data_IF_115611032104
#
_entry.id   IF_115611032104
#
_cell.length_a   1.000
_cell.length_b   1.000
_cell.length_c   1.000
_cell.angle_alpha   90.00
_cell.angle_beta   90.00
_cell.angle_gamma   90.00
#
_symmetry.space_group_name_H-M   'P 1'
#
loop_
_entity.id
_entity.type
_entity.pdbx_description
1 polymer ?
#
# COMPACT_ATOMS: atom_id res chain seq x y z
N UNK A 1 4.09 -19.07 -25.48
CA UNK A 1 4.79 -19.65 -24.60
C UNK A 1 3.44 -20.63 -23.63
N UNK A 2 4.17 -22.08 -22.80
CA UNK A 2 3.40 -22.61 -22.67
C UNK A 2 3.59 -22.67 -21.17
N UNK A 3 2.85 -23.35 -20.20
CA UNK A 3 3.12 -22.86 -18.84
C UNK A 3 4.35 -23.41 -18.29
N UNK A 4 4.37 -22.54 -17.22
CA UNK A 4 6.43 -23.01 -16.99
C UNK A 4 7.36 -22.72 -17.29
N UNK A 5 7.26 -21.53 -19.01
CA UNK A 5 7.84 -21.29 -19.80
C UNK A 5 8.72 -19.78 -18.67
N UNK A 6 10.19 -19.77 -19.09
CA UNK A 6 11.02 -18.28 -19.16
C UNK A 6 10.81 -17.46 -20.12
N UNK A 7 10.31 -16.58 -20.43
CA UNK A 7 10.45 -15.63 -21.56
C UNK A 7 11.25 -14.35 -20.85
N UNK A 8 12.21 -13.80 -21.28
CA UNK A 8 13.41 -12.91 -21.69
C UNK A 8 12.91 -11.85 -22.50
N UNK A 9 12.83 -10.76 -22.17
CA UNK A 9 12.25 -9.64 -22.89
C UNK A 9 13.59 -8.90 -22.69
N UNK A 10 14.36 -8.02 -24.36
CA UNK A 10 15.37 -7.39 -24.75
C UNK A 10 14.84 -6.37 -24.14
N UNK A 11 16.07 -5.16 -23.81
CA UNK A 11 15.77 -4.11 -23.79
C UNK A 11 15.43 -3.45 -24.82
N UNK A 12 14.17 -2.23 -24.90
CA UNK A 12 13.45 -1.84 -26.01
C UNK A 12 12.12 -1.15 -25.30
N UNK A 13 11.53 -0.64 -26.54
CA UNK A 13 10.28 0.11 -26.33
C UNK A 13 9.06 -0.69 -27.23
N UNK A 14 8.35 -1.27 -26.42
CA UNK A 14 7.07 -2.13 -27.00
C UNK A 14 5.76 -1.60 -27.18
N UNK A 15 5.27 -0.95 -28.28
CA UNK A 15 4.40 -0.27 -28.01
C UNK A 15 2.62 -0.97 -28.27
N UNK A 16 2.45 -2.08 -26.90
CA UNK A 16 1.40 -2.60 -27.30
C UNK A 16 0.89 -3.08 -25.69
N UNK A 17 -0.60 -3.74 -26.02
CA UNK A 17 -1.15 -4.70 -24.63
C UNK A 17 -0.21 -5.84 -24.63
N UNK A 18 0.71 -6.37 -23.39
CA UNK A 18 0.70 -8.14 -23.01
C UNK A 18 -0.45 -8.61 -22.19
N UNK A 19 -1.24 -9.77 -23.18
CA UNK A 19 -1.80 -10.48 -22.09
C UNK A 19 -1.13 -12.07 -22.23
N UNK A 20 -1.17 -12.92 -20.89
CA UNK A 20 -0.61 -13.76 -20.96
C UNK A 20 -2.26 -14.88 -21.20
N UNK A 21 -2.35 -15.57 -22.38
CA UNK A 21 -3.92 -16.69 -22.42
C UNK A 21 -3.88 -17.12 -21.20
N UNK A 22 -5.04 -17.38 -21.08
CA UNK A 22 -6.54 -18.08 -20.14
C UNK A 22 -5.52 -19.74 -20.03
N UNK A 23 -5.25 -20.32 -19.23
CA UNK A 23 -5.27 -21.74 -19.17
C UNK A 23 -3.48 -21.68 -19.21
N UNK A 24 -2.79 -20.80 -19.06
CA UNK A 24 -1.01 -20.94 -19.38
C UNK A 24 -1.06 -20.51 -17.66
N UNK A 25 -0.66 -21.03 -17.41
CA UNK A 25 0.54 -21.08 -15.61
C UNK A 25 1.86 -21.14 -15.25
N UNK A 26 2.38 -20.45 -13.99
CA UNK A 26 3.88 -20.50 -13.99
C UNK A 26 4.69 -19.72 -14.95
N UNK A 27 4.19 -18.89 -15.53
CA UNK A 27 5.02 -18.25 -16.43
C UNK A 27 5.84 -17.04 -15.64
N UNK A 28 7.18 -16.87 -16.12
CA UNK A 28 7.85 -15.92 -16.05
C UNK A 28 8.48 -14.93 -17.04
N UNK A 29 8.07 -14.03 -16.64
CA UNK A 29 8.36 -13.18 -17.95
C UNK A 29 9.25 -11.68 -17.07
N UNK A 30 10.18 -11.81 -17.64
CA UNK A 30 11.70 -11.29 -17.09
C UNK A 30 12.03 -10.02 -18.06
N UNK A 31 12.03 -8.92 -17.94
CA UNK A 31 12.30 -7.54 -18.26
C UNK A 31 13.38 -7.34 -18.17
N UNK A 32 14.55 -6.52 -19.10
CA UNK A 32 15.84 -6.24 -19.11
C UNK A 32 16.59 -5.79 -17.90
N UNK A 33 15.64 -5.60 -16.69
CA UNK A 33 16.09 -5.36 -15.11
C UNK A 33 15.62 -6.18 -14.27
N UNK A 34 15.45 -7.57 -14.44
CA UNK A 34 15.00 -8.70 -13.83
C UNK A 34 16.05 -8.85 -12.54
N UNK A 35 15.09 -8.66 -11.40
CA UNK A 35 16.16 -8.83 -10.47
C UNK A 35 16.68 -7.90 -10.04
N UNK A 36 16.56 -6.69 -10.42
CA UNK A 36 17.16 -5.21 -10.21
C UNK A 36 16.13 -4.56 -9.45
N UNK A 37 16.41 -4.06 -8.21
CA UNK A 37 14.67 -3.83 -7.34
C UNK A 37 14.26 -2.50 -8.18
N UNK A 38 13.38 -2.08 -7.68
CA UNK A 38 12.62 -0.91 -8.09
C UNK A 38 11.60 0.02 -7.25
N UNK A 39 12.22 -0.46 -5.92
CA UNK A 39 11.57 -0.07 -4.54
C UNK A 39 12.02 1.30 -4.05
N UNK A 40 11.90 1.36 -2.68
CA UNK A 40 12.30 2.43 -2.39
C UNK A 40 13.71 2.88 -1.83
N UNK A 41 14.44 1.42 -1.89
CA UNK A 41 16.39 1.58 -1.70
C UNK A 41 16.54 1.86 -3.03
N UNK A 42 16.06 1.55 -4.04
CA UNK A 42 16.48 1.59 -5.27
C UNK A 42 15.51 2.27 -6.68
N UNK A 43 15.85 4.01 -6.05
CA UNK A 43 14.78 4.82 -7.04
C UNK A 43 14.79 4.50 -8.67
N UNK A 44 14.06 4.41 -9.55
CA UNK A 44 14.03 4.38 -10.90
C UNK A 44 15.36 4.72 -11.79
N UNK A 45 16.28 5.70 -11.41
CA UNK A 45 17.67 6.37 -11.73
C UNK A 45 18.33 5.78 -11.26
N UNK A 46 18.41 4.94 -10.49
CA UNK A 46 19.72 4.22 -10.44
C UNK A 46 19.63 2.62 -11.43
N UNK A 47 18.24 2.38 -11.68
CA UNK A 47 18.47 1.45 -12.83
C UNK A 47 19.04 1.12 -14.25
N UNK A 48 19.71 2.54 -14.89
CA UNK A 48 20.43 2.88 -15.50
C UNK A 48 19.70 2.67 -16.96
N UNK A 49 20.20 3.18 -18.46
CA UNK A 49 19.56 2.62 -19.55
C UNK A 49 19.12 1.42 -20.03
N UNK A 50 18.69 1.28 -20.97
CA UNK A 50 18.06 -0.23 -21.74
C UNK A 50 17.14 -1.00 -20.27
N UNK A 51 16.11 -0.23 -20.67
CA UNK A 51 14.99 -0.83 -19.59
C UNK A 51 14.00 -1.66 -21.09
N UNK A 52 13.21 -2.72 -20.15
CA UNK A 52 11.97 -3.16 -21.23
C UNK A 52 11.18 -2.45 -21.22
N UNK A 53 10.53 -1.15 -21.81
CA UNK A 53 9.56 -0.22 -22.11
C UNK A 53 8.26 -0.84 -22.68
N UNK A 54 7.32 -1.64 -21.73
CA UNK A 54 5.87 -1.66 -22.16
C UNK A 54 5.26 -0.69 -22.22
N UNK A 55 4.61 0.55 -23.59
CA UNK A 55 3.68 1.23 -23.58
C UNK A 55 2.38 0.58 -23.67
N UNK A 56 1.60 0.45 -22.89
CA UNK A 56 0.61 -0.32 -22.39
C UNK A 56 -0.03 -1.11 -21.08
N UNK A 57 -0.76 -2.02 -21.00
CA UNK A 57 -1.17 -2.73 -19.83
C UNK A 57 -0.93 -4.50 -19.83
N UNK A 58 -0.12 -4.71 -19.06
CA UNK A 58 0.18 -5.79 -18.87
C UNK A 58 -0.85 -7.07 -18.09
N UNK A 59 -1.21 -7.63 -18.34
CA UNK A 59 -2.25 -8.55 -18.17
C UNK A 59 -2.45 -10.06 -17.79
N UNK A 60 -2.14 -10.37 -16.35
CA UNK A 60 -1.64 -11.82 -15.90
C UNK A 60 -3.40 -12.37 -15.53
N UNK A 61 -3.61 -13.32 -16.51
CA UNK A 61 -4.41 -14.24 -16.70
C UNK A 61 -3.65 -15.93 -16.32
N UNK A 62 -4.56 -16.78 -15.80
CA UNK A 62 -3.46 -17.91 -14.60
C UNK A 62 -2.97 -17.56 -13.68
N UNK A 63 -2.40 -18.73 -13.01
CA UNK A 63 -1.70 -18.69 -11.81
C UNK A 63 -0.39 -18.79 -12.00
N UNK A 64 0.09 -18.66 -11.01
CA UNK A 64 1.85 -18.68 -10.14
C UNK A 64 2.52 -18.13 -11.32
N UNK A 65 2.21 -16.81 -12.40
CA UNK A 65 3.02 -16.18 -12.73
C UNK A 65 4.26 -15.05 -11.81
N UNK A 66 5.51 -14.93 -12.55
CA UNK A 66 6.27 -13.86 -12.22
C UNK A 66 6.36 -13.12 -13.45
N UNK A 67 5.91 -11.42 -12.71
CA UNK A 67 6.40 -10.19 -13.66
C UNK A 67 7.46 -9.76 -13.02
N UNK A 68 9.13 -9.56 -13.91
CA UNK A 68 10.08 -8.75 -12.86
C UNK A 68 10.80 -7.86 -13.97
N UNK A 69 10.85 -7.02 -13.34
CA UNK A 69 12.28 -5.74 -14.17
C UNK A 69 11.79 -5.04 -15.35
N UNK A 70 10.57 -4.94 -15.63
CA UNK A 70 10.08 -4.24 -16.78
C UNK A 70 9.53 -2.34 -16.01
N UNK A 71 9.46 -1.68 -17.05
CA UNK A 71 8.86 -0.61 -17.00
C UNK A 71 7.45 -0.35 -17.68
N UNK A 72 6.83 0.07 -17.16
CA UNK A 72 5.34 -0.25 -18.18
C UNK A 72 4.52 1.74 -17.84
N UNK A 73 4.32 1.76 -18.94
CA UNK A 73 3.85 2.99 -19.24
C UNK A 73 2.37 3.48 -19.48
N UNK A 74 1.84 3.41 -18.81
CA UNK A 74 0.10 2.93 -19.49
C UNK A 74 -0.81 4.06 -19.65
N UNK A 75 -0.13 4.97 -19.54
CA UNK A 75 -1.28 6.19 -19.68
C UNK A 75 -2.21 6.51 -19.00
N UNK A 76 -3.72 6.37 -19.20
CA UNK A 76 -4.68 6.50 -18.34
C UNK A 76 -5.47 5.06 -18.28
N UNK A 77 -4.41 4.10 -18.95
CA UNK A 77 -5.44 2.54 -18.46
C UNK A 77 -4.49 1.93 -17.25
N UNK A 78 -4.77 0.54 -16.63
CA UNK A 78 -3.44 -0.38 -15.41
C UNK A 78 -2.52 -0.69 -16.15
N UNK A 79 -1.52 -0.14 -14.71
CA UNK A 79 -0.36 -1.35 -15.58
C UNK A 79 -0.33 -2.13 -15.19
N UNK A 80 -0.57 -2.96 -14.48
CA UNK A 80 -0.65 -4.92 -14.12
C UNK A 80 -1.81 -4.87 -13.79
N UNK A 81 -2.84 -5.62 -14.48
CA UNK A 81 -4.09 -6.38 -14.15
C UNK A 81 -3.91 -8.13 -13.91
N UNK A 82 -4.40 -8.00 -12.53
CA UNK A 82 -4.03 -9.27 -12.41
C UNK A 82 -5.47 -10.76 -12.14
N UNK A 83 -5.84 -11.19 -13.33
CA UNK A 83 -7.09 -11.89 -12.84
C UNK A 83 -7.43 -13.69 -12.83
N UNK A 84 -5.59 -14.17 -12.31
CA UNK A 84 -5.77 -15.40 -11.51
C UNK A 84 -4.86 -15.40 -10.18
N UNK A 85 -3.91 -15.99 -10.00
CA UNK A 85 -3.90 -15.59 -8.43
C UNK A 85 -2.22 -16.37 -8.20
N UNK A 86 -1.88 -16.46 -7.24
CA UNK A 86 -0.51 -16.64 -7.24
C UNK A 86 0.98 -15.79 -7.81
N UNK A 87 -0.14 -14.37 -8.36
CA UNK A 87 1.05 -13.21 -8.97
C UNK A 87 2.16 -12.89 -8.21
N UNK A 88 3.49 -12.72 -8.58
CA UNK A 88 4.57 -12.28 -8.38
C UNK A 88 4.63 -11.20 -9.24
N UNK A 89 4.43 -10.03 -8.70
CA UNK A 89 4.96 -8.61 -9.48
C UNK A 89 6.26 -8.49 -8.41
N UNK A 90 7.01 -7.91 -8.99
CA UNK A 90 8.26 -7.40 -8.29
C UNK A 90 9.14 -6.69 -9.59
N UNK A 91 9.83 -5.67 -8.92
CA UNK A 91 11.33 -4.96 -9.29
C UNK A 91 10.41 -4.20 -11.23
N UNK A 92 9.23 -3.59 -10.97
CA UNK A 92 8.61 -3.10 -12.00
C UNK A 92 8.63 -1.41 -11.73
N UNK A 93 8.79 -0.66 -12.38
CA UNK A 93 8.27 0.57 -12.37
C UNK A 93 7.36 1.10 -13.35
N UNK A 94 6.19 1.58 -12.93
CA UNK A 94 4.48 1.67 -13.25
C UNK A 94 4.22 2.53 -13.33
N UNK A 95 4.28 3.59 -14.51
CA UNK A 95 3.63 5.06 -14.37
C UNK A 95 2.77 5.28 -14.89
N UNK A 96 1.66 5.80 -14.81
CA UNK A 96 0.31 5.90 -14.95
C UNK A 96 0.54 7.90 -15.71
N UNK A 97 -0.60 8.18 -16.23
CA UNK A 97 -1.06 9.56 -16.09
C UNK A 97 -2.27 9.58 -15.63
N UNK A 98 -1.96 9.89 -14.34
CA UNK A 98 -3.57 9.67 -13.28
C UNK A 98 -4.62 10.29 -13.57
N UNK A 99 -5.88 9.37 -14.40
CA UNK A 99 -7.17 9.77 -14.85
C UNK A 99 -7.55 10.68 -13.71
N UNK A 100 -8.70 11.37 -14.41
CA UNK A 100 -9.64 12.30 -13.31
C UNK A 100 -10.90 11.19 -12.48
N UNK A 101 -11.09 10.63 -13.32
CA UNK A 101 -12.18 9.32 -12.14
C UNK A 101 -11.62 7.76 -12.47
N UNK A 102 -12.29 7.28 -11.88
CA UNK A 102 -12.28 5.90 -12.50
C UNK A 102 -11.49 4.78 -11.29
N UNK A 103 -11.37 3.53 -11.90
CA UNK A 103 -10.29 2.18 -11.34
C UNK A 103 -9.10 2.60 -11.75
N UNK A 104 -8.43 3.15 -12.14
CA UNK A 104 -6.78 3.38 -12.41
C UNK A 104 -6.12 2.67 -11.31
N UNK A 105 -5.42 1.76 -11.86
CA UNK A 105 -4.14 1.31 -10.97
C UNK A 105 -2.57 1.05 -11.44
N UNK A 106 -1.85 1.20 -10.90
CA UNK A 106 -0.27 1.05 -11.30
C UNK A 106 -0.89 -0.67 -11.28
N UNK A 107 -1.50 -1.73 -9.86
CA UNK A 107 -1.52 -3.22 -10.11
C UNK A 107 -2.67 -3.05 -9.64
N UNK A 108 -3.99 -3.86 -10.54
CA UNK A 108 -5.18 -3.74 -10.33
C UNK A 108 -5.72 -5.17 -10.38
N UNK A 109 -6.39 -6.11 -9.14
CA UNK A 109 -7.06 -7.30 -9.00
C UNK A 109 -8.34 -7.33 -8.82
N UNK A 110 -9.28 -8.01 -9.68
CA UNK A 110 -10.74 -8.18 -8.89
C UNK A 110 -10.48 -9.85 -8.11
N UNK A 111 -9.32 -10.45 -8.02
CA UNK A 111 -9.23 -11.66 -7.44
C UNK A 111 -8.31 -11.40 -6.57
N UNK A 112 -7.91 -10.59 -5.66
CA UNK A 112 -6.51 -10.32 -5.00
C UNK A 112 -5.87 -11.71 -4.25
N UNK A 113 -5.20 -12.50 -4.57
CA UNK A 113 -5.31 -13.82 -4.10
C UNK A 113 -3.74 -14.18 -4.26
N UNK A 114 -3.19 -14.30 -2.97
CA UNK A 114 -1.92 -14.91 -2.84
C UNK A 114 -1.28 -13.88 -3.64
N UNK A 115 -1.16 -12.78 -3.85
CA UNK A 115 -0.58 -11.63 -4.63
C UNK A 115 0.55 -11.40 -3.86
N UNK A 116 1.97 -11.12 -4.78
CA UNK A 116 3.22 -10.68 -3.93
C UNK A 116 3.54 -9.39 -4.88
N UNK A 117 3.69 -8.09 -3.98
CA UNK A 117 3.69 -7.03 -4.71
C UNK A 117 4.97 -6.62 -3.99
N UNK A 118 6.13 -6.36 -4.70
CA UNK A 118 7.55 -6.25 -3.85
C UNK A 118 8.64 -5.46 -4.62
N UNK A 119 8.58 -4.18 -4.42
CA UNK A 119 9.80 -3.61 -4.84
C UNK A 119 10.06 -2.66 -5.83
N UNK A 120 8.30 -2.45 -6.24
CA UNK A 120 7.58 -1.92 -7.58
C UNK A 120 7.49 -0.72 -7.15
N UNK A 121 8.01 0.50 -8.35
CA UNK A 121 8.14 2.28 -8.04
C UNK A 121 6.64 2.35 -9.05
N UNK A 122 5.47 2.45 -8.28
CA UNK A 122 4.62 2.59 -8.40
C UNK A 122 3.81 4.61 -8.34
N UNK A 123 3.69 4.90 -9.88
CA UNK A 123 3.74 6.52 -9.76
C UNK A 123 2.23 7.06 -10.44
N UNK A 124 1.69 8.15 -10.27
CA UNK A 124 0.91 8.75 -10.98
C UNK A 124 -0.61 7.89 -11.69
N UNK A 125 -0.54 7.50 -10.21
CA UNK A 125 -2.32 6.39 -10.19
C UNK A 125 -3.35 6.99 -9.72
N UNK A 126 -5.30 6.49 -10.20
CA UNK A 126 -5.61 6.87 -9.06
C UNK A 126 -5.16 5.83 -8.06
N UNK A 127 -5.03 4.89 -7.93
CA UNK A 127 -4.37 3.50 -7.35
C UNK A 127 -3.41 2.97 -7.37
N UNK A 128 -2.31 3.46 -6.45
CA UNK A 128 -1.42 2.78 -6.54
C UNK A 128 -1.31 0.89 -6.39
N UNK A 129 -2.13 0.30 -5.62
CA UNK A 129 -2.66 -0.86 -5.67
C UNK A 129 -3.88 -0.73 -5.38
N UNK A 130 -4.75 -1.39 -6.23
CA UNK A 130 -6.26 -1.92 -6.29
C UNK A 130 -6.44 -3.25 -5.73
N UNK A 131 -7.26 -3.85 -5.00
CA UNK A 131 -7.33 -5.17 -4.38
C UNK A 131 -8.92 -5.34 -3.75
N UNK A 132 -9.52 -6.18 -4.76
CA UNK A 132 -10.96 -6.55 -4.49
C UNK A 132 -10.95 -8.41 -4.69
N UNK A 133 -11.88 -9.19 -4.52
CA UNK A 133 -12.16 -10.42 -4.38
C UNK A 133 -12.15 -11.20 -3.25
N UNK A 134 -12.40 -12.34 -3.65
CA UNK A 134 -13.89 -12.94 -2.03
C UNK A 134 -12.94 -14.51 -1.48
N UNK A 135 -13.12 -14.93 -0.09
CA UNK A 135 -12.21 -16.03 -0.20
C UNK A 135 -11.16 -16.70 -0.82
N UNK A 136 -10.15 -15.83 -0.56
CA UNK A 136 -9.08 -16.18 -1.37
C UNK A 136 -7.63 -15.75 0.44
N UNK A 137 -6.48 -16.47 0.08
CA UNK A 137 -5.41 -16.32 0.85
C UNK A 137 -5.35 -14.95 0.63
N UNK A 138 -4.52 -15.15 1.85
CA UNK A 138 -3.96 -13.47 2.26
C UNK A 138 -2.53 -13.09 1.09
N UNK A 139 -2.63 -11.90 0.87
CA UNK A 139 -1.69 -11.41 -0.05
C UNK A 139 -0.94 -10.80 0.64
N UNK A 140 0.49 -10.27 0.05
CA UNK A 140 1.65 -9.02 0.77
C UNK A 140 1.90 -8.25 -0.28
N UNK A 141 1.92 -6.99 0.54
CA UNK A 141 2.49 -5.81 -0.54
C UNK A 141 3.41 -5.10 0.23
N UNK A 142 4.56 -5.17 -0.42
CA UNK A 142 5.67 -5.03 0.40
C UNK A 142 6.73 -4.61 -0.26
N UNK A 143 8.12 -3.45 0.56
CA UNK A 143 8.90 -2.91 -0.11
C UNK A 143 8.61 -1.84 -1.51
N UNK A 144 7.45 -1.62 -1.46
CA UNK A 144 6.98 -0.84 -2.73
C UNK A 144 7.19 0.90 -2.31
N UNK A 145 7.35 1.59 -3.55
CA UNK A 145 7.51 3.03 -3.74
C UNK A 145 6.34 3.80 -4.00
N UNK A 146 5.60 4.11 -3.37
CA UNK A 146 4.22 4.63 -4.26
C UNK A 146 3.90 6.41 -3.90
N UNK A 147 3.88 6.74 -5.00
CA UNK A 147 3.41 8.26 -5.02
C UNK A 147 2.64 8.62 -6.19
N UNK A 148 2.54 10.23 -5.78
CA UNK A 148 1.58 10.84 -6.39
C UNK A 148 0.29 9.98 -6.84
N UNK A 149 -0.41 9.66 -6.11
CA UNK A 149 -1.77 9.24 -6.61
C UNK A 149 -2.98 9.15 -5.35
N UNK A 150 -4.01 9.67 -6.02
CA UNK A 150 -5.10 9.42 -5.19
C UNK A 150 -5.57 8.55 -3.67
N UNK A 151 -4.88 7.35 -4.17
CA UNK A 151 -4.46 6.38 -2.75
C UNK A 151 -3.46 5.47 -2.84
N UNK A 152 -2.87 5.49 -2.27
CA UNK A 152 -1.36 4.22 -2.22
C UNK A 152 -1.81 2.94 -2.76
N UNK A 153 -2.51 2.60 -1.37
CA UNK A 153 -3.21 1.07 -1.31
C UNK A 153 -4.88 1.19 -1.28
N UNK A 154 -5.32 0.65 -1.83
CA UNK A 154 -6.69 0.47 -1.58
C UNK A 154 -7.30 -0.88 -2.03
N UNK A 155 -7.91 -1.52 -0.76
CA UNK A 155 -8.56 -2.41 -0.70
C UNK A 155 -9.96 -2.72 -0.74
N UNK A 156 -11.04 -2.61 -1.08
CA UNK A 156 -12.00 -3.09 -1.62
C UNK A 156 -13.05 -3.90 -0.68
N UNK A 157 -14.37 -3.42 0.00
CA UNK A 157 -14.79 -4.35 0.93
C UNK A 157 -15.06 -5.89 0.73
N UNK A 158 -15.38 -6.15 -0.60
CA UNK A 158 -14.96 -8.05 -0.57
C UNK A 158 -13.70 -8.93 -0.59
N UNK A 159 -12.52 -8.01 -0.39
CA UNK A 159 -11.62 -8.52 0.29
C UNK A 159 -11.43 -9.62 1.41
N UNK A 160 -10.68 -10.55 1.58
CA UNK A 160 -10.40 -11.26 2.88
C UNK A 160 -9.71 -10.79 3.89
N UNK A 161 -9.67 -10.73 4.59
CA UNK A 161 -9.02 -10.37 6.04
C UNK A 161 -7.96 -11.44 6.17
N UNK A 162 -6.92 -10.24 6.86
CA UNK A 162 -5.40 -10.81 6.92
C UNK A 162 -4.37 -10.64 6.08
N UNK A 163 -4.91 -9.93 5.11
CA UNK A 163 -3.75 -8.90 4.20
C UNK A 163 -2.47 -8.67 4.66
N UNK A 164 -1.18 -8.38 4.35
CA UNK A 164 0.08 -7.87 4.83
C UNK A 164 0.20 -6.79 4.20
N UNK A 165 0.61 -5.06 4.58
CA UNK A 165 1.10 -4.59 3.79
C UNK A 165 2.36 -3.88 4.91
N UNK A 166 3.70 -4.00 4.04
CA UNK A 166 4.87 -3.86 5.15
C UNK A 166 6.41 -3.04 4.38
N UNK A 167 6.70 -2.13 5.14
CA UNK A 167 8.06 -1.66 4.28
C UNK A 167 7.61 -1.32 3.36
N UNK A 168 6.44 -0.44 3.14
CA UNK A 168 6.43 0.16 1.79
C UNK A 168 6.80 1.85 2.41
N UNK A 169 7.57 2.59 0.84
CA UNK A 169 7.58 3.80 1.46
C UNK A 169 6.41 4.71 0.84
N UNK A 170 5.39 5.53 1.11
CA UNK A 170 4.59 6.28 0.43
C UNK A 170 4.22 7.84 0.50
N UNK A 171 4.57 8.31 -0.78
CA UNK A 171 4.81 10.13 -0.22
C UNK A 171 4.03 11.05 -1.31
N UNK A 172 3.03 11.59 -0.77
CA UNK A 172 2.89 12.92 -2.50
C UNK A 172 1.55 12.08 -2.52
N UNK A 173 0.86 11.13 -1.64
CA UNK A 173 -0.72 10.69 -2.31
C UNK A 173 -1.91 11.53 -1.50
N UNK A 174 -2.99 11.47 -1.98
CA UNK A 174 -3.93 11.76 -1.42
C UNK A 174 -4.40 10.94 -0.29
N UNK A 175 -4.05 9.92 -0.28
CA UNK A 175 -4.16 9.03 1.06
C UNK A 175 -3.36 7.84 0.61
N UNK A 176 -2.51 7.17 2.06
CA UNK A 176 -1.76 6.45 1.95
C UNK A 176 -2.19 4.98 1.46
N UNK A 177 -2.80 4.64 2.71
CA UNK A 177 -4.17 3.49 2.91
C UNK A 177 -5.03 3.56 2.98
N UNK A 178 -5.66 2.98 2.83
CA UNK A 178 -7.58 2.56 2.69
C UNK A 178 -7.60 0.89 2.42
N UNK A 179 -8.36 0.59 3.28
CA UNK A 179 -8.26 -0.58 4.08
C UNK A 179 -10.10 -0.18 4.78
N UNK A 180 -11.16 -1.29 4.29
CA UNK A 180 -12.79 -1.39 4.74
C UNK A 180 -12.75 -2.72 5.15
N UNK A 181 -12.59 -3.73 5.46
CA UNK A 181 -12.32 -5.00 6.39
C UNK A 181 -11.14 -5.16 7.10
N UNK A 182 -11.07 -6.16 7.70
CA UNK A 182 -10.70 -6.86 9.16
C UNK A 182 -9.24 -7.66 8.60
N UNK A 183 -8.72 -8.09 10.21
CA UNK A 183 -7.74 -9.14 10.07
C UNK A 183 -6.07 -8.60 9.37
N UNK A 184 -6.37 -6.95 9.02
CA UNK A 184 -5.15 -6.57 7.97
C UNK A 184 -3.45 -6.14 8.94
N UNK A 185 -2.87 -6.42 8.10
CA UNK A 185 -1.34 -5.99 9.22
C UNK A 185 -0.55 -4.79 8.53
N UNK A 186 -0.79 -3.78 8.98
CA UNK A 186 0.00 -2.39 8.41
C UNK A 186 0.90 -2.54 9.57
N UNK A 187 2.30 -2.58 8.83
CA UNK A 187 3.55 -2.40 9.48
C UNK A 187 4.85 -2.56 8.81
N UNK A 188 5.90 -1.31 9.07
CA UNK A 188 6.76 -1.15 9.36
C UNK A 188 6.99 0.17 7.82
N UNK A 189 5.72 0.69 7.34
CA UNK A 189 5.36 1.47 6.59
C UNK A 189 5.88 2.93 6.48
N UNK A 190 6.75 3.84 5.93
CA UNK A 190 7.07 5.36 6.35
C UNK A 190 5.68 5.59 4.85
N UNK A 191 4.67 6.97 5.63
CA UNK A 191 3.45 7.54 4.82
C UNK A 191 3.94 8.45 5.29
N UNK A 192 4.49 9.46 4.06
CA UNK A 192 4.41 10.96 4.74
C UNK A 192 3.89 11.81 3.49
N UNK A 193 3.27 13.05 3.95
CA UNK A 193 2.79 14.13 2.63
C UNK A 193 1.63 13.57 2.09
N UNK A 194 0.87 13.20 2.81
CA UNK A 194 -0.59 12.41 2.21
C UNK A 194 -1.38 13.87 2.68
N UNK A 195 -2.39 14.31 1.37
CA UNK A 195 -2.91 15.59 1.75
C UNK A 195 -3.89 15.53 2.16
N UNK A 196 -4.23 13.46 2.90
CA UNK A 196 -6.24 13.51 3.60
C UNK A 196 -5.58 12.83 4.73
N UNK A 197 -5.02 11.66 4.05
CA UNK A 197 -4.77 10.29 5.72
C UNK A 197 -3.60 9.93 4.98
N UNK A 198 -2.77 9.15 6.12
CA UNK A 198 -2.05 8.31 5.87
C UNK A 198 -2.39 6.66 5.77
N UNK A 199 -3.32 6.63 6.99
CA UNK A 199 -4.00 5.40 7.04
C UNK A 199 -5.31 5.50 7.37
N UNK A 200 -6.21 5.36 6.28
CA UNK A 200 -7.56 5.03 6.26
C UNK A 200 -7.85 3.95 6.89
N UNK A 201 -9.19 3.85 7.65
CA UNK A 201 -9.75 3.07 8.35
C UNK A 201 -11.31 3.17 7.53
N UNK A 202 -11.82 2.36 6.61
CA UNK A 202 -12.90 2.89 6.42
C UNK A 202 -13.89 2.12 7.19
N UNK A 203 -15.42 2.51 7.98
CA UNK A 203 -15.69 1.64 9.18
C UNK A 203 -16.79 0.96 7.66
N UNK A 204 -16.84 -0.50 8.27
CA UNK A 204 -18.40 -1.24 7.92
C UNK A 204 -18.55 -2.15 8.80
N UNK A 205 -19.02 -3.02 8.76
CA UNK A 205 -19.25 -4.24 9.46
C UNK A 205 -17.98 -5.40 9.75
N UNK A 206 -16.91 -5.01 8.83
CA UNK A 206 -15.94 -6.18 8.45
C UNK A 206 -14.50 -5.48 9.36
N UNK A 207 -14.52 -3.68 9.38
CA UNK A 207 -13.20 -3.18 9.56
C UNK A 207 -12.98 -3.52 11.27
N UNK A 208 -12.86 -4.49 11.64
CA UNK A 208 -12.44 -5.41 12.91
C UNK A 208 -10.87 -5.63 13.04
N UNK A 209 -10.60 -5.84 14.11
CA UNK A 209 -8.67 -6.69 14.09
C UNK A 209 -7.70 -6.29 13.47
N UNK A 210 -7.55 -4.65 12.80
CA UNK A 210 -6.65 -4.26 12.27
C UNK A 210 -5.88 -3.69 13.10
N UNK A 211 -4.24 -4.15 12.83
CA UNK A 211 -3.05 -3.68 13.66
C UNK A 211 -2.26 -3.20 12.82
N UNK A 212 -1.67 -2.01 13.47
CA UNK A 212 -0.92 -0.99 12.73
C UNK A 212 0.71 -0.71 13.72
N UNK A 213 1.10 -1.42 13.10
CA UNK A 213 2.56 -1.07 13.77
C UNK A 213 4.20 -0.80 13.40
N UNK A 214 4.43 -0.23 13.98
CA UNK A 214 6.08 0.35 13.38
C UNK A 214 6.42 0.71 12.67
N UNK A 215 4.89 1.99 12.32
CA UNK A 215 4.95 2.81 10.86
C UNK A 215 5.62 4.22 11.28
N UNK A 216 6.21 5.22 10.36
CA UNK A 216 6.63 6.51 10.24
C UNK A 216 5.27 6.69 9.65
N UNK A 217 4.22 7.95 10.03
CA UNK A 217 3.70 8.29 9.62
C UNK A 217 3.48 10.32 10.03
N UNK A 218 4.47 10.45 8.66
CA UNK A 218 5.19 11.84 9.07
C UNK A 218 4.31 13.08 8.16
N UNK A 219 4.09 13.97 8.64
CA UNK A 219 3.57 15.36 7.68
C UNK A 219 2.61 15.01 6.69
N UNK A 220 1.55 14.20 7.28
CA UNK A 220 0.21 14.04 6.95
C UNK A 220 -0.97 14.93 7.15
N UNK A 221 -1.57 15.60 6.71
CA UNK A 221 -3.42 16.01 7.11
C UNK A 221 -3.88 15.52 8.26
N UNK A 222 -4.08 13.77 8.02
CA UNK A 222 -4.23 13.11 8.77
C UNK A 222 -3.51 11.77 9.15
N UNK A 223 -2.82 11.22 10.55
CA UNK A 223 -1.71 9.76 10.35
C UNK A 223 -2.63 8.87 10.36
N UNK A 224 -3.78 8.61 11.08
CA UNK A 224 -4.59 7.74 11.04
C UNK A 224 -5.58 8.06 11.44
N UNK A 225 -6.79 7.53 10.40
CA UNK A 225 -7.93 8.40 10.43
C UNK A 225 -9.16 7.09 10.36
N UNK A 226 -9.85 6.80 11.31
CA UNK A 226 -10.97 5.89 11.12
C UNK A 226 -12.01 6.85 10.95
N UNK A 227 -13.05 6.88 9.63
CA UNK A 227 -13.86 7.12 9.36
C UNK A 227 -15.39 6.26 8.64
N UNK A 228 -16.26 7.30 8.62
CA UNK A 228 -17.69 6.47 8.48
C UNK A 228 -17.88 5.37 9.40
N UNK A 229 -18.34 5.91 10.34
CA UNK A 229 -18.95 5.32 11.56
C UNK A 229 -19.48 4.52 11.51
N UNK A 230 -19.16 2.84 12.20
CA UNK A 230 -20.10 1.44 11.89
C UNK A 230 -19.85 0.62 13.33
N UNK A 231 -20.84 0.18 13.99
CA UNK A 231 -20.88 -1.15 15.04
C UNK A 231 -19.53 -1.80 15.07
N UNK A 232 -19.25 -2.77 13.76
CA UNK A 232 -18.62 -3.94 13.04
C UNK A 232 -17.46 -3.11 13.45
N UNK A 233 -17.06 -2.10 13.68
CA UNK A 233 -15.49 -0.95 13.09
C UNK A 233 -14.64 -1.54 14.48
N UNK A 234 -14.66 -2.29 15.36
CA UNK A 234 -13.74 -2.78 16.45
C UNK A 234 -12.72 -3.31 16.85
N UNK A 235 -11.73 -3.65 17.63
CA UNK A 235 -10.96 -4.06 17.77
C UNK A 235 -9.54 -3.23 17.26
N UNK A 236 -9.75 -2.43 16.63
CA UNK A 236 -8.26 -1.73 15.32
C UNK A 236 -7.27 -1.02 16.43
N UNK A 237 -6.24 -1.55 16.40
CA UNK A 237 -5.43 -1.24 17.28
C UNK A 237 -4.13 -0.24 16.74
N UNK A 238 -3.07 0.42 17.02
CA UNK A 238 -2.04 1.40 16.36
C UNK A 238 -1.09 1.71 17.39
N UNK A 239 -0.03 0.70 17.50
CA UNK A 239 1.04 0.69 18.56
C UNK A 239 2.71 1.16 17.90
N UNK A 240 3.01 1.32 19.06
CA UNK A 240 4.55 0.93 17.98
C UNK A 240 4.73 2.03 17.23
N UNK A 241 4.16 3.21 16.67
CA UNK A 241 4.32 3.70 15.46
C UNK A 241 4.96 4.97 15.90
N UNK A 242 5.79 5.81 15.11
CA UNK A 242 6.23 7.36 14.79
C UNK A 242 5.59 8.01 14.06
N UNK A 243 4.67 8.62 14.97
CA UNK A 243 3.20 10.04 14.84
C UNK A 243 3.91 10.93 14.96
N UNK A 244 4.60 11.59 13.28
CA UNK A 244 5.01 12.92 13.78
C UNK A 244 4.84 14.05 12.53
N UNK A 245 4.87 15.22 13.58
CA UNK A 245 4.58 16.83 12.14
C UNK A 245 3.18 16.28 11.76
N UNK A 246 2.01 15.26 11.67
CA UNK A 246 1.00 15.94 11.28
C UNK A 246 0.18 16.51 11.87
N UNK A 247 -1.17 17.33 10.85
CA UNK A 247 -2.20 18.17 11.28
C UNK A 247 -2.80 17.77 12.49
N UNK A 248 -3.08 15.94 12.05
CA UNK A 248 -3.50 15.26 13.44
C UNK A 248 -3.52 14.36 13.14
N UNK A 249 -2.58 13.86 14.30
CA UNK A 249 -2.05 12.51 14.56
C UNK A 249 -3.32 10.85 14.33
N UNK A 250 -4.90 11.52 15.00
CA UNK A 250 -5.66 10.13 15.21
C UNK A 250 -6.73 11.32 15.31
N UNK A 251 -7.37 10.34 14.06
CA UNK A 251 -9.31 11.42 14.10
C UNK A 251 -9.97 10.00 13.99
N UNK A 252 -10.50 9.46 15.18
CA UNK A 252 -11.74 8.39 15.47
C UNK A 252 -12.94 9.41 14.95
N UNK A 253 -13.49 8.91 13.87
CA UNK A 253 -15.11 9.31 13.87
C UNK A 253 -15.79 8.31 14.06
N UNK A 254 -15.44 7.61 14.86
CA UNK A 254 -16.60 5.85 15.03
C UNK A 254 -16.79 6.10 16.87
N UNK A 255 -17.74 5.65 16.95
CA UNK A 255 -18.22 5.05 18.44
C UNK A 255 -17.07 4.52 19.18
N UNK A 256 -16.77 3.75 18.75
CA UNK A 256 -15.82 2.17 19.26
C UNK A 256 -14.38 3.28 19.83
N UNK A 257 -13.70 2.74 20.89
CA UNK A 257 -12.74 3.08 21.15
C UNK A 257 -11.86 1.77 20.33
N UNK A 258 -10.82 3.10 20.19
CA UNK A 258 -9.59 2.93 19.04
C UNK A 258 -8.19 3.32 19.80
N UNK A 259 -7.66 1.92 20.21
CA UNK A 259 -6.56 1.92 20.96
C UNK A 259 -5.19 2.49 20.24
N UNK A 260 -4.68 3.30 20.77
CA UNK A 260 -3.71 4.54 19.72
C UNK A 260 -2.60 4.24 21.27
N UNK A 261 -2.80 3.15 22.19
CA UNK A 261 -1.55 3.43 22.88
C UNK A 261 -0.07 2.96 22.52
N UNK A 262 1.32 3.25 23.15
CA UNK A 262 2.57 2.97 22.91
C UNK A 262 3.00 3.34 21.49
N UNK A 263 2.34 4.71 21.07
CA UNK A 263 3.20 5.47 20.11
C UNK A 263 4.05 6.62 20.71
N UNK A 264 4.90 6.63 19.66
CA UNK A 264 5.82 8.09 19.80
C UNK A 264 4.97 9.46 19.11
N UNK A 265 4.55 10.64 19.66
CA UNK A 265 3.67 11.65 19.06
C UNK A 265 4.68 12.53 18.69
N UNK A 266 5.72 12.50 18.55
CA UNK A 266 6.80 13.79 17.93
C UNK A 266 7.15 14.73 19.64
N UNK A 267 6.39 14.43 20.44
CA UNK A 267 7.06 14.40 21.75
C UNK A 267 6.34 14.09 23.01
N UNK A 268 7.56 14.23 24.03
CA UNK A 268 7.67 13.41 25.22
C UNK A 268 6.46 13.50 26.00
N UNK A 269 5.96 14.92 25.45
CA UNK A 269 4.41 15.28 26.61
C UNK A 269 3.11 14.72 25.92
N UNK A 270 3.48 13.82 24.72
CA UNK A 270 2.17 13.26 24.51
C UNK A 270 1.05 13.57 22.76
N UNK A 271 0.03 13.82 22.82
CA UNK A 271 -0.34 13.89 21.30
C UNK A 271 -0.74 15.49 21.41
N UNK A 272 -0.52 16.07 20.78
CA UNK A 272 -1.09 17.69 20.25
C UNK A 272 -0.43 18.79 21.16
N UNK A 273 1.12 18.68 22.43
CA UNK A 273 0.96 19.35 22.95
C UNK A 273 2.19 20.44 22.55
N UNK A 274 3.31 19.82 21.99
CA UNK A 274 4.38 20.34 21.36
C UNK A 274 4.11 21.17 19.56
N UNK A 275 3.12 20.88 18.97
CA UNK A 275 2.89 20.50 17.83
C UNK A 275 1.27 20.38 17.11
N UNK A 276 1.08 21.10 16.26
CA UNK A 276 -0.26 20.30 15.30
C UNK A 276 0.38 18.85 15.47
N UNK A 277 -0.40 17.68 16.33
CA UNK A 277 0.08 16.53 16.27
C UNK A 277 -1.23 15.77 17.11
N UNK A 278 -2.44 16.28 17.24
CA UNK A 278 -3.22 16.10 18.28
C UNK A 278 -3.89 14.55 18.00
N UNK A 279 -5.05 13.90 19.00
CA UNK A 279 -6.08 13.25 18.97
C UNK A 279 -7.26 13.67 19.20
N UNK A 280 -7.94 13.21 18.09
CA UNK A 280 -9.68 13.62 18.01
C UNK A 280 -10.78 12.29 18.06
N UNK A 281 -11.59 12.09 19.03
CA UNK A 281 -13.00 11.52 19.04
C UNK A 281 -12.22 10.10 20.25
N UNK A 282 -13.48 8.99 20.55
CA UNK A 282 -12.59 8.01 21.27
C UNK A 282 -11.42 7.32 20.80
N UNK A 283 -10.81 7.96 21.44
CA UNK A 283 -9.21 7.56 21.16
C UNK A 283 -8.28 6.78 22.91
N UNK A 284 -7.83 5.92 23.26
CA UNK A 284 -6.97 5.63 24.47
C UNK A 284 -5.62 5.78 23.90
N UNK A 285 -4.72 6.59 24.30
CA UNK A 285 -3.53 7.02 23.73
C UNK A 285 -2.25 6.46 25.18
N UNK A 286 -2.98 6.29 26.38
CA UNK A 286 -1.79 5.94 27.16
C UNK A 286 -1.35 4.72 27.59
N UNK A 287 -0.90 4.12 27.58
CA UNK A 287 0.58 4.87 28.14
C UNK A 287 1.34 5.37 26.80
N UNK A 288 1.70 6.60 26.37
CA UNK A 288 2.81 6.80 25.11
C UNK A 288 4.20 6.73 25.43
N UNK A 289 4.73 6.90 24.48
CA UNK A 289 6.30 6.55 24.35
C UNK A 289 7.17 8.04 24.61
N UNK A 290 7.93 8.31 25.62
CA UNK A 290 8.56 9.73 26.03
C UNK A 290 9.74 10.02 25.35
N UNK A 291 10.20 8.97 24.71
CA UNK A 291 11.69 9.41 23.72
C UNK A 291 11.01 8.99 22.30
N UNK A 292 12.14 9.15 21.21
CA UNK A 292 11.60 9.22 20.03
C UNK A 292 12.57 7.77 19.41
N UNK A 293 13.27 7.11 20.40
CA UNK A 293 13.84 5.65 19.87
C UNK A 293 12.46 4.90 20.59
N UNK A 294 11.58 5.29 21.24
CA UNK A 294 10.76 4.13 21.94
C UNK A 294 11.05 3.26 23.18
N UNK A 295 11.86 4.03 24.11
CA UNK A 295 12.46 2.89 24.96
C UNK A 295 11.84 2.94 26.38
N UNK A 296 11.75 3.85 26.46
CA UNK A 296 10.32 4.61 27.58
C UNK A 296 9.16 4.78 27.40
N UNK A 297 8.30 4.39 28.38
CA UNK A 297 6.43 4.87 28.36
C UNK A 297 6.22 6.06 29.64
N UNK A 298 5.47 6.69 28.79
CA UNK A 298 4.80 7.90 30.06
C UNK A 298 4.26 7.21 31.34
N UNK A 299 4.51 7.45 32.30
CA UNK A 299 3.60 7.01 33.48
C UNK A 299 1.93 7.27 33.23
N UNK A 300 1.65 6.59 32.94
CA UNK A 300 -0.22 6.99 32.97
C UNK A 300 -0.62 7.97 34.39
N UNK A 301 -0.84 9.02 33.90
CA UNK A 301 -2.14 9.33 34.78
C UNK A 301 -3.64 9.56 34.45
#
# INVERSE_FOLDING_TARGET
AASGDTIIVAAGIYEENVEMKNGVDNLKILGAKAGLYAGPSYPPAMRGENESVIKGTITLNGADHVLDGFTVQSGTENGVVVKGRNATIKNNILIGEKASSGSQAGVYSTSFNNLVIINNSIMNYVYGTWGDGSNVPPSIISYNYIAGTSVGIFFNGSLPDGQTIEHNFMENNETGIIVAQGGHTIAHNTIRSSAKAAIRLWGTVRTSNIRIEYNTLADNAIAIWLSNNHEGAVNNTAHKNKIVGNETAVKNDHDAIFDASKNWWGSANGPGQDSPNGVSGNVTYIPWYVDEEMTTLSSGD
#
